data_IF_853278502659
#
_entry.id   IF_853278502659
#
_cell.length_a   1.000
_cell.length_b   1.000
_cell.length_c   1.000
_cell.angle_alpha   90.00
_cell.angle_beta   90.00
_cell.angle_gamma   90.00
#
_symmetry.space_group_name_H-M   'P 1'
#
loop_
_entity.id
_entity.type
_entity.pdbx_description
1 polymer ?
#
# COMPACT_ATOMS: atom_id res chain seq x y z
N UNK A 1 -3.56 23.69 -26.62
CA UNK A 1 -2.32 23.74 -25.80
C UNK A 1 -2.94 23.28 -24.47
N UNK A 2 -2.98 20.99 -24.12
CA UNK A 2 -3.36 21.30 -23.12
C UNK A 2 -2.12 21.30 -22.16
N UNK A 3 -2.33 21.96 -20.96
CA UNK A 3 -1.58 21.74 -19.76
C UNK A 3 -1.62 20.81 -19.14
N UNK A 4 -0.80 19.79 -19.01
CA UNK A 4 -1.35 18.43 -17.87
C UNK A 4 -1.43 19.04 -16.40
N UNK A 5 -2.41 18.89 -16.10
CA UNK A 5 -2.74 18.24 -14.94
C UNK A 5 -1.96 17.03 -14.24
N UNK A 6 -1.05 16.76 -13.58
CA UNK A 6 -0.89 15.92 -13.05
C UNK A 6 -1.48 15.70 -11.91
N UNK A 7 -2.57 14.72 -12.18
CA UNK A 7 -3.19 14.03 -11.08
C UNK A 7 -2.45 13.45 -10.04
N UNK A 8 -2.67 13.98 -9.01
CA UNK A 8 -1.29 13.47 -8.06
C UNK A 8 -1.90 12.13 -7.40
N UNK A 9 -3.24 12.16 -7.35
CA UNK A 9 -3.90 11.35 -6.52
C UNK A 9 -4.61 9.97 -7.26
N UNK A 10 -3.96 9.80 -9.40
CA UNK A 10 -4.43 8.52 -9.37
C UNK A 10 -3.68 7.32 -8.57
N UNK A 11 -4.11 6.27 -8.26
CA UNK A 11 -4.22 5.05 -7.51
C UNK A 11 -3.31 4.97 -5.85
N UNK A 12 -3.99 5.30 -4.95
CA UNK A 12 -2.84 5.12 -3.58
C UNK A 12 -2.90 3.75 -3.20
N UNK A 13 -4.31 2.78 -3.56
CA UNK A 13 -4.28 1.42 -3.34
C UNK A 13 -3.64 0.99 -4.49
N UNK A 14 -3.09 -0.41 -4.13
CA UNK A 14 -3.26 -1.60 -5.47
C UNK A 14 -4.25 -2.56 -4.93
N UNK A 15 -4.93 -3.05 -5.81
CA UNK A 15 -6.64 -4.21 -5.75
C UNK A 15 -4.87 -5.43 -6.47
N UNK A 16 -4.89 -6.61 -5.40
CA UNK A 16 -4.69 -7.86 -6.20
C UNK A 16 -5.75 -8.73 -5.97
N UNK A 17 -5.88 -9.94 -6.52
CA UNK A 17 -6.95 -10.85 -6.96
C UNK A 17 -8.16 -10.04 -7.14
N UNK A 18 -8.75 -9.35 -7.91
CA UNK A 18 -9.95 -8.40 -8.08
C UNK A 18 -10.91 -9.50 -8.56
N UNK A 19 -10.84 -10.77 -8.67
CA UNK A 19 -11.50 -11.71 -9.20
C UNK A 19 -11.55 -13.01 -8.42
N UNK A 20 -10.95 -12.99 -7.06
CA UNK A 20 -11.07 -13.97 -5.98
C UNK A 20 -12.53 -14.47 -5.94
N UNK A 21 -12.67 -15.74 -5.93
CA UNK A 21 -13.91 -16.25 -5.22
C UNK A 21 -14.20 -16.02 -4.22
N UNK A 22 -13.23 -16.04 -3.46
CA UNK A 22 -13.52 -16.34 -1.62
C UNK A 22 -14.23 -14.94 -1.36
N UNK A 23 -15.12 -15.33 -0.44
CA UNK A 23 -16.48 -14.67 0.61
C UNK A 23 -15.44 -13.17 1.27
N UNK A 24 -14.26 -13.74 1.42
CA UNK A 24 -13.29 -12.94 2.09
C UNK A 24 -12.72 -11.84 1.50
N UNK A 25 -12.68 -10.47 1.98
CA UNK A 25 -11.75 -9.69 1.59
C UNK A 25 -10.53 -8.83 2.27
N UNK A 26 -9.36 -9.37 1.96
CA UNK A 26 -8.30 -8.65 3.17
C UNK A 26 -8.17 -7.60 2.76
N UNK A 27 -6.90 -6.40 3.79
CA UNK A 27 -7.11 -5.15 3.40
C UNK A 27 -6.06 -4.99 4.73
N UNK A 28 -5.14 -4.34 3.77
CA UNK A 28 -3.66 -3.32 4.54
C UNK A 28 -3.06 -2.28 4.38
N UNK A 29 -3.53 -1.66 5.75
CA UNK A 29 -3.59 -0.42 5.59
C UNK A 29 -2.12 0.55 5.23
N UNK A 30 -1.18 -0.68 6.12
CA UNK A 30 0.02 -0.17 6.64
C UNK A 30 1.27 -0.70 5.72
N UNK A 31 0.98 -1.38 4.33
CA UNK A 31 1.62 -1.92 3.40
C UNK A 31 2.87 -1.43 2.59
N UNK A 32 3.17 -0.12 3.15
CA UNK A 32 4.29 0.66 2.66
C UNK A 32 5.01 1.91 3.49
N UNK A 33 6.02 1.85 3.96
CA UNK A 33 6.44 3.47 3.95
C UNK A 33 7.09 4.78 3.44
N UNK A 34 6.37 4.37 2.15
CA UNK A 34 6.82 5.44 1.32
C UNK A 34 6.01 6.43 1.93
N UNK A 35 6.82 7.79 1.94
CA UNK A 35 5.90 9.16 1.68
C UNK A 35 6.42 10.12 0.63
N UNK A 36 5.52 10.64 0.21
CA UNK A 36 5.83 11.49 -0.96
C UNK A 36 6.63 12.59 -0.82
N UNK A 37 7.22 12.96 -1.37
CA UNK A 37 8.56 13.90 -1.62
C UNK A 37 8.17 15.12 -0.68
N UNK A 38 7.02 15.83 -1.69
CA UNK A 38 6.29 16.65 -0.73
C UNK A 38 6.14 17.01 0.65
N UNK A 39 5.87 16.02 1.53
CA UNK A 39 5.92 15.53 2.87
C UNK A 39 7.52 15.47 3.69
N UNK A 40 8.71 15.65 2.91
CA UNK A 40 9.75 15.66 3.32
C UNK A 40 10.20 15.24 4.40
N UNK A 41 9.90 13.33 4.68
CA UNK A 41 9.80 12.09 5.34
C UNK A 41 9.16 12.64 6.17
N UNK A 42 8.47 14.04 6.93
CA UNK A 42 7.70 14.43 7.97
C UNK A 42 8.85 14.72 9.20
N UNK A 43 9.88 14.50 8.65
CA UNK A 43 11.00 15.31 9.67
C UNK A 43 11.29 14.06 10.32
N UNK A 44 11.26 12.83 9.80
CA UNK A 44 11.64 11.57 10.30
C UNK A 44 13.19 11.26 10.11
N UNK A 45 13.58 10.48 11.36
CA UNK A 45 15.60 10.37 11.27
C UNK A 45 14.92 9.02 10.10
N UNK A 46 16.09 8.73 9.51
CA UNK A 46 16.39 7.61 8.48
C UNK A 46 16.05 6.18 9.55
N UNK A 47 15.73 5.99 10.50
CA UNK A 47 16.18 4.76 11.31
C UNK A 47 14.61 4.89 11.58
N UNK A 48 13.92 5.69 11.70
CA UNK A 48 12.24 5.69 11.59
C UNK A 48 11.65 5.75 10.57
N UNK A 49 12.36 6.10 9.52
CA UNK A 49 11.51 5.69 8.06
C UNK A 49 11.63 4.49 7.78
N UNK A 50 12.34 3.32 8.42
CA UNK A 50 12.39 2.20 8.30
C UNK A 50 11.95 1.34 9.36
N UNK A 51 11.43 1.71 10.43
CA UNK A 51 10.89 1.36 11.69
C UNK A 51 9.52 0.92 11.37
N UNK A 52 9.00 0.00 12.41
CA UNK A 52 7.30 0.14 12.62
C UNK A 52 6.60 1.28 12.53
N UNK A 53 7.21 2.55 12.89
CA UNK A 53 6.55 3.94 13.06
C UNK A 53 6.02 4.16 11.42
N UNK A 54 6.40 4.12 10.24
CA UNK A 54 5.99 4.27 9.44
C UNK A 54 5.30 2.99 8.93
N UNK A 55 5.07 2.04 8.90
CA UNK A 55 4.76 0.77 8.24
C UNK A 55 4.58 -0.72 9.26
N UNK A 56 3.74 -1.49 8.71
CA UNK A 56 3.91 -2.74 9.12
C UNK A 56 4.67 -4.16 8.05
N UNK A 57 6.05 -3.86 9.11
CA UNK A 57 6.93 -4.75 8.45
C UNK A 57 6.84 -6.37 8.22
N UNK A 58 6.37 -6.65 6.67
CA UNK A 58 5.95 -8.33 6.41
C UNK A 58 3.92 -8.10 6.25
N UNK A 59 3.93 -7.70 6.61
CA UNK A 59 2.41 -7.26 6.49
C UNK A 59 1.57 -7.60 5.42
N UNK A 60 2.29 -7.02 4.46
CA UNK A 60 1.64 -6.56 3.12
C UNK A 60 2.16 -7.75 2.21
N UNK A 61 3.66 -8.70 2.17
CA UNK A 61 3.98 -9.96 2.01
C UNK A 61 2.72 -11.11 2.48
N UNK A 62 2.73 -10.93 3.74
CA UNK A 62 1.77 -12.03 4.44
C UNK A 62 0.10 -11.81 3.80
N UNK A 63 0.02 -10.92 4.04
CA UNK A 63 -1.44 -10.42 3.33
C UNK A 63 -2.03 -10.73 1.73
N UNK A 64 -0.91 -10.84 0.65
CA UNK A 64 -0.02 -11.23 -0.61
C UNK A 64 -0.67 -12.74 -0.82
N UNK A 65 0.16 -13.33 0.29
CA UNK A 65 0.18 -14.81 0.45
C UNK A 65 -1.26 -15.26 0.67
N UNK A 66 -1.92 -14.79 2.01
CA UNK A 66 -3.28 -15.16 2.42
C UNK A 66 -4.29 -14.69 1.44
N UNK A 67 -3.94 -13.44 0.34
CA UNK A 67 -5.17 -13.47 -1.02
C UNK A 67 -4.91 -14.60 -1.88
N UNK A 68 -3.13 -15.25 -2.03
CA UNK A 68 -3.38 -16.18 -3.12
C UNK A 68 -3.74 -17.66 -2.66
N UNK A 69 -3.47 -17.79 -1.19
CA UNK A 69 -3.72 -19.05 -0.74
C UNK A 69 -5.70 -19.41 -0.70
N UNK A 70 -5.56 -18.03 -0.09
CA UNK A 70 -7.35 -18.25 0.44
C UNK A 70 -8.17 -17.77 -1.04
N UNK A 71 -7.91 -17.65 -2.28
CA UNK A 71 -8.21 -17.04 -3.13
C UNK A 71 -9.53 -15.93 -3.26
N UNK A 72 -9.02 -14.95 -1.96
CA UNK A 72 -9.68 -13.55 -1.94
C UNK A 72 -9.02 -12.03 -2.50
N UNK A 73 -9.70 -11.28 -2.47
CA UNK A 73 -9.37 -10.03 -2.95
C UNK A 73 -8.31 -9.26 -1.92
N UNK A 74 -7.48 -8.86 -2.19
CA UNK A 74 -6.37 -7.52 -1.41
C UNK A 74 -6.16 -6.27 -1.64
N UNK A 75 -6.65 -5.01 -1.00
CA UNK A 75 -6.68 -4.26 -1.10
C UNK A 75 -5.12 -3.89 -0.16
N UNK A 76 -4.15 -3.19 -0.64
CA UNK A 76 -3.09 -2.67 0.14
C UNK A 76 -3.21 -1.38 -0.16
N UNK A 77 -1.98 -0.34 0.70
CA UNK A 77 -1.28 0.75 0.19
C UNK A 77 -0.16 0.88 -0.55
N UNK A 78 0.53 1.57 -1.60
CA UNK A 78 1.49 1.68 -2.84
C UNK A 78 2.11 2.88 -1.49
#
# INVERSE_FOLDING_TARGET
>A
MKQGQTNIFEDKTQIMNPNGSSSIVLVCEHATHFIPDIYSNLGLSSNNLKSHVAWDPGAAAVAQELSRVMDAVLVQGV
#
